data_IF_048455351925
#
_entry.id   IF_048455351925
#
_cell.length_a   1.000
_cell.length_b   1.000
_cell.length_c   1.000
_cell.angle_alpha   90.00
_cell.angle_beta   90.00
_cell.angle_gamma   90.00
#
_symmetry.space_group_name_H-M   'P 1'
#
loop_
_entity.id
_entity.type
_entity.pdbx_description
1 polymer ?
2 polymer ?
3 non-polymer ?
4 water ?
#
loop_
_entity_poly.entity_id
_entity_poly.type
_entity_poly.pdbx_seq_one_letter_code
_entity_poly.pdbx_strand_id
2 'polydeoxyribonucleotide' '(DG)(DG)(DA)(DG)(DT)(DG)(DC)(DG)(DC)(DA)(DC)(DT)(DC)(DC)' ?
#
# COMPACT_ATOMS: atom_id res chain seq x y z
N UNK A 4 -5.66 -5.47 15.90
CA UNK A 4 -5.49 -4.62 14.71
C UNK A 4 -4.38 -3.60 14.94
N UNK A 5 -3.25 -3.78 14.24
CA UNK A 5 -2.05 -3.01 14.53
C UNK A 5 -2.02 -1.67 13.81
N UNK A 6 -2.53 -1.62 12.58
CA UNK A 6 -2.47 -0.38 11.82
C UNK A 6 -3.62 0.53 12.20
N UNK A 7 -3.38 1.82 12.06
CA UNK A 7 -4.46 2.80 12.18
C UNK A 7 -5.38 2.66 10.98
N UNK A 8 -6.67 2.37 11.16
CA UNK A 8 -7.54 2.15 10.01
C UNK A 8 -7.65 3.36 9.07
N UNK A 9 -7.48 4.57 9.59
CA UNK A 9 -7.47 5.74 8.73
C UNK A 9 -6.31 5.67 7.75
N UNK A 10 -5.13 5.33 8.26
CA UNK A 10 -3.94 5.25 7.44
C UNK A 10 -4.03 4.08 6.45
N UNK A 11 -4.58 2.94 6.88
CA UNK A 11 -4.81 1.85 5.95
C UNK A 11 -5.68 2.29 4.79
N UNK A 12 -6.76 3.03 5.07
CA UNK A 12 -7.61 3.53 4.00
C UNK A 12 -6.85 4.42 3.02
N UNK A 13 -6.03 5.34 3.53
CA UNK A 13 -5.27 6.20 2.65
C UNK A 13 -4.29 5.40 1.79
N UNK A 14 -3.70 4.36 2.39
CA UNK A 14 -2.78 3.53 1.61
C UNK A 14 -3.54 2.74 0.55
N UNK A 15 -4.74 2.23 0.88
CA UNK A 15 -5.53 1.55 -0.14
C UNK A 15 -5.91 2.51 -1.27
N UNK A 16 -6.21 3.78 -0.95
CA UNK A 16 -6.49 4.75 -2.00
C UNK A 16 -5.25 5.01 -2.85
N UNK A 17 -4.08 5.02 -2.22
CA UNK A 17 -2.84 5.18 -2.96
C UNK A 17 -2.60 4.00 -3.91
N UNK A 18 -2.85 2.78 -3.43
CA UNK A 18 -2.66 1.60 -4.26
C UNK A 18 -3.56 1.68 -5.49
N UNK A 19 -4.81 2.11 -5.28
CA UNK A 19 -5.72 2.25 -6.41
C UNK A 19 -5.18 3.27 -7.42
N UNK A 20 -4.67 4.39 -6.91
CA UNK A 20 -4.14 5.44 -7.79
C UNK A 20 -2.95 4.93 -8.60
N UNK A 21 -2.01 4.25 -7.94
CA UNK A 21 -0.79 3.81 -8.62
C UNK A 21 -1.11 2.72 -9.65
N UNK A 22 -2.02 1.83 -9.28
CA UNK A 22 -2.48 0.80 -10.23
C UNK A 22 -3.08 1.44 -11.47
N UNK A 23 -3.92 2.46 -11.28
CA UNK A 23 -4.55 3.13 -12.40
C UNK A 23 -3.51 3.80 -13.30
N UNK A 24 -2.37 4.21 -12.74
CA UNK A 24 -1.26 4.73 -13.52
C UNK A 24 -0.44 3.64 -14.20
N UNK A 25 -0.82 2.36 -14.05
CA UNK A 25 -0.14 1.23 -14.66
C UNK A 25 1.32 1.15 -14.22
N UNK A 26 1.56 1.37 -12.93
CA UNK A 26 2.86 1.12 -12.32
C UNK A 26 2.69 0.07 -11.23
N UNK A 27 3.80 -0.58 -10.87
CA UNK A 27 3.81 -1.49 -9.73
C UNK A 27 3.51 -0.69 -8.45
N UNK A 28 2.50 -1.06 -7.66
CA UNK A 28 2.30 -0.34 -6.38
C UNK A 28 3.34 -0.80 -5.36
N UNK A 29 4.52 -0.19 -5.47
CA UNK A 29 5.66 -0.41 -4.60
C UNK A 29 5.57 0.47 -3.35
N UNK A 30 6.43 0.15 -2.36
CA UNK A 30 6.52 1.00 -1.17
C UNK A 30 6.77 2.45 -1.55
N UNK A 31 7.72 2.68 -2.45
CA UNK A 31 8.10 4.05 -2.78
C UNK A 31 6.97 4.82 -3.45
N UNK A 32 6.24 4.19 -4.38
CA UNK A 32 5.15 4.87 -5.04
C UNK A 32 3.98 5.11 -4.08
N UNK A 33 3.75 4.16 -3.17
CA UNK A 33 2.71 4.36 -2.17
C UNK A 33 3.06 5.52 -1.25
N UNK A 34 4.31 5.59 -0.78
CA UNK A 34 4.72 6.72 0.06
C UNK A 34 4.52 8.04 -0.67
N UNK A 35 4.94 8.13 -1.94
CA UNK A 35 4.80 9.39 -2.64
C UNK A 35 3.34 9.78 -2.80
N UNK A 36 2.48 8.80 -3.09
CA UNK A 36 1.07 9.10 -3.28
C UNK A 36 0.43 9.57 -1.98
N UNK A 37 0.76 8.95 -0.85
CA UNK A 37 0.14 9.36 0.41
C UNK A 37 0.73 10.68 0.88
N UNK A 38 2.00 10.97 0.54
CA UNK A 38 2.52 12.30 0.79
C UNK A 38 1.72 13.34 0.02
N UNK A 39 1.40 13.07 -1.23
CA UNK A 39 0.65 14.03 -2.04
C UNK A 39 -0.77 14.22 -1.50
N UNK A 40 -1.41 13.14 -1.10
CA UNK A 40 -2.83 13.21 -0.74
C UNK A 40 -3.04 13.80 0.66
N UNK A 41 -2.13 13.54 1.60
CA UNK A 41 -2.36 13.98 2.98
C UNK A 41 -1.14 14.51 3.70
N UNK A 42 0.04 14.51 3.09
CA UNK A 42 1.19 15.07 3.77
C UNK A 42 1.84 14.18 4.81
N UNK A 43 1.50 12.89 4.84
CA UNK A 43 2.12 11.96 5.78
C UNK A 43 3.54 11.63 5.34
N UNK A 44 4.46 11.53 6.30
CA UNK A 44 5.84 11.34 5.91
C UNK A 44 6.14 9.88 5.60
N UNK A 45 7.28 9.67 4.94
CA UNK A 45 7.63 8.36 4.40
C UNK A 45 7.73 7.32 5.52
N UNK A 46 8.34 7.68 6.65
CA UNK A 46 8.51 6.73 7.73
C UNK A 46 7.17 6.22 8.24
N UNK A 47 6.20 7.12 8.39
CA UNK A 47 4.90 6.72 8.91
C UNK A 47 4.16 5.85 7.90
N UNK A 48 4.22 6.20 6.61
CA UNK A 48 3.53 5.39 5.60
C UNK A 48 4.14 3.99 5.54
N UNK A 49 5.48 3.90 5.54
CA UNK A 49 6.12 2.59 5.53
C UNK A 49 5.73 1.76 6.75
N UNK A 50 5.68 2.38 7.94
CA UNK A 50 5.25 1.65 9.12
C UNK A 50 3.84 1.12 8.96
N UNK A 51 2.93 1.98 8.49
CA UNK A 51 1.53 1.61 8.42
C UNK A 51 1.27 0.60 7.31
N UNK A 52 2.04 0.68 6.22
CA UNK A 52 1.93 -0.34 5.19
C UNK A 52 2.31 -1.72 5.73
N UNK A 53 3.43 -1.79 6.45
CA UNK A 53 3.85 -3.05 7.05
C UNK A 53 2.83 -3.56 8.06
N UNK A 54 2.30 -2.68 8.89
CA UNK A 54 1.29 -3.11 9.86
C UNK A 54 0.02 -3.58 9.19
N UNK A 55 -0.40 -2.91 8.11
CA UNK A 55 -1.61 -3.31 7.40
C UNK A 55 -1.44 -4.70 6.76
N UNK A 56 -0.24 -4.99 6.27
CA UNK A 56 0.00 -6.31 5.71
C UNK A 56 -0.08 -7.37 6.80
N UNK A 57 0.45 -7.05 7.99
CA UNK A 57 0.34 -7.98 9.12
C UNK A 57 -1.10 -8.19 9.52
N UNK A 58 -1.92 -7.12 9.45
CA UNK A 58 -3.34 -7.20 9.76
C UNK A 58 -4.15 -7.99 8.72
N UNK A 59 -3.63 -8.14 7.50
CA UNK A 59 -4.39 -8.76 6.44
C UNK A 59 -5.21 -7.82 5.58
N UNK A 60 -5.21 -6.53 5.88
CA UNK A 60 -6.07 -5.60 5.16
C UNK A 60 -5.40 -5.09 3.89
N UNK A 61 -4.11 -5.32 3.74
CA UNK A 61 -3.38 -5.08 2.49
C UNK A 61 -2.60 -6.35 2.20
N UNK A 62 -2.56 -6.75 0.93
CA UNK A 62 -1.84 -7.95 0.50
C UNK A 62 -0.48 -7.56 -0.06
N UNK A 63 0.53 -8.40 0.22
CA UNK A 63 1.88 -8.19 -0.29
C UNK A 63 2.26 -9.36 -1.17
N UNK A 64 2.67 -9.06 -2.39
CA UNK A 64 3.22 -10.06 -3.31
C UNK A 64 4.68 -9.70 -3.57
N UNK A 65 5.55 -10.71 -3.50
CA UNK A 65 6.98 -10.48 -3.62
C UNK A 65 7.54 -11.27 -4.80
N UNK A 66 8.43 -10.64 -5.57
CA UNK A 66 9.04 -11.25 -6.73
C UNK A 66 10.51 -10.85 -6.74
N UNK A 67 11.39 -11.78 -6.36
CA UNK A 67 12.84 -11.56 -6.35
C UNK A 67 13.20 -10.29 -5.59
N UNK A 68 12.54 -10.10 -4.44
CA UNK A 68 12.82 -9.00 -3.56
C UNK A 68 11.94 -7.79 -3.75
N UNK A 69 11.30 -7.66 -4.90
CA UNK A 69 10.47 -6.49 -5.20
C UNK A 69 9.02 -6.77 -4.82
N UNK A 70 8.40 -5.83 -4.13
CA UNK A 70 7.06 -6.04 -3.59
C UNK A 70 6.02 -5.21 -4.33
N UNK A 71 4.84 -5.80 -4.47
CA UNK A 71 3.65 -5.17 -5.04
C UNK A 71 2.53 -5.35 -4.03
N UNK A 72 1.80 -4.28 -3.74
CA UNK A 72 0.76 -4.32 -2.74
C UNK A 72 -0.60 -4.24 -3.39
N UNK A 73 -1.57 -4.96 -2.81
CA UNK A 73 -2.88 -5.12 -3.40
C UNK A 73 -3.97 -4.89 -2.37
N UNK A 74 -5.04 -4.32 -2.84
CA UNK A 74 -6.29 -4.23 -2.09
C UNK A 74 -7.01 -5.57 -2.12
N UNK A 75 -7.36 -6.16 -0.97
CA UNK A 75 -8.20 -7.38 -0.97
C UNK A 75 -9.44 -7.28 -1.85
N UNK A 76 -10.02 -6.09 -2.01
CA UNK A 76 -11.18 -5.91 -2.90
C UNK A 76 -10.85 -6.05 -4.38
N UNK A 77 -9.59 -5.83 -4.77
CA UNK A 77 -9.17 -5.93 -6.17
C UNK A 77 -7.80 -6.57 -6.22
N UNK A 78 -7.71 -7.86 -5.94
CA UNK A 78 -6.41 -8.52 -5.79
C UNK A 78 -5.71 -8.82 -7.11
N UNK A 79 -6.41 -8.68 -8.23
CA UNK A 79 -5.81 -8.95 -9.52
C UNK A 79 -5.29 -10.37 -9.59
N UNK A 80 -4.17 -10.52 -10.29
CA UNK A 80 -3.56 -11.83 -10.46
C UNK A 80 -2.77 -12.18 -9.21
N UNK A 81 -3.23 -13.21 -8.50
CA UNK A 81 -2.55 -13.72 -7.31
C UNK A 81 -2.57 -15.25 -7.37
N UNK A 82 -1.49 -15.86 -6.90
CA UNK A 82 -1.43 -17.32 -6.81
C UNK A 82 -1.11 -17.76 -5.38
#
# INVERSE_FOLDING_TARGET
SMVKLANPLYTEWILEAIKKVKKQKQRPSEERICNAVSSSHGLDRKTVLEQLELSVKDGTILKVSNKGLNSYKDPDNPGRIALPKP
#
